data_IF_075889676277
#
_entry.id   IF_075889676277
#
_cell.length_a   1.000
_cell.length_b   1.000
_cell.length_c   1.000
_cell.angle_alpha   90.00
_cell.angle_beta   90.00
_cell.angle_gamma   90.00
#
_symmetry.space_group_name_H-M   'P 1'
#
loop_
_entity.id
_entity.type
_entity.pdbx_description
1 polymer ?
#
# COMPACT_ATOMS: atom_id res chain seq x y z
N UNK A 1 -37.05 -16.80 73.94
CA UNK A 1 -37.57 -16.96 72.29
C UNK A 1 -36.14 -16.82 71.66
N UNK A 2 -35.54 -17.42 70.67
CA UNK A 2 -34.65 -17.00 70.18
C UNK A 2 -35.04 -16.65 68.69
N UNK A 3 -34.19 -15.26 68.19
CA UNK A 3 -34.50 -15.13 66.42
C UNK A 3 -33.06 -15.10 66.26
N UNK A 4 -33.35 -15.72 64.93
CA UNK A 4 -32.06 -16.27 64.15
C UNK A 4 -32.04 -14.66 63.55
N UNK A 5 -30.73 -14.28 62.88
CA UNK A 5 -30.65 -13.29 62.09
C UNK A 5 -30.43 -14.28 60.34
N UNK A 6 -30.89 -14.03 59.53
CA UNK A 6 -29.75 -14.63 58.54
C UNK A 6 -29.12 -13.55 57.58
N UNK A 7 -27.75 -13.82 57.82
CA UNK A 7 -26.75 -12.90 56.84
C UNK A 7 -27.18 -13.12 55.30
N UNK A 8 -27.31 -12.29 54.70
CA UNK A 8 -27.30 -12.60 52.94
C UNK A 8 -25.74 -12.00 52.53
N UNK A 9 -25.35 -12.85 52.08
CA UNK A 9 -24.33 -12.55 51.28
C UNK A 9 -24.68 -12.18 49.69
N UNK A 10 -23.38 -11.05 49.73
CA UNK A 10 -23.99 -10.24 48.32
C UNK A 10 -23.01 -11.13 47.57
N UNK A 11 -22.96 -11.87 46.83
CA UNK A 11 -21.37 -12.18 45.45
C UNK A 11 -21.57 -11.33 44.17
N UNK A 12 -20.82 -10.34 45.04
CA UNK A 12 -20.28 -9.56 43.65
C UNK A 12 -19.79 -9.97 42.44
N UNK A 13 -20.49 -10.22 41.26
CA UNK A 13 -19.97 -10.86 40.55
C UNK A 13 -19.02 -9.59 39.38
N UNK A 14 -17.92 -9.94 39.27
CA UNK A 14 -17.19 -9.14 39.07
C UNK A 14 -16.71 -9.10 37.34
N UNK A 15 -17.22 -8.83 36.59
CA UNK A 15 -17.56 -8.65 35.13
C UNK A 15 -15.42 -8.29 34.34
N UNK A 16 -15.27 -9.28 34.43
CA UNK A 16 -13.50 -8.46 33.71
C UNK A 16 -13.64 -8.07 32.86
N UNK A 17 -13.57 -6.90 32.14
CA UNK A 17 -14.30 -6.79 30.68
C UNK A 17 -12.30 -7.20 30.18
N UNK A 18 -12.53 -7.86 29.27
CA UNK A 18 -11.62 -8.25 28.55
C UNK A 18 -11.58 -6.68 27.10
N UNK A 19 -10.30 -6.05 27.50
CA UNK A 19 -9.69 -5.16 26.70
C UNK A 19 -9.26 -5.89 25.24
N UNK A 20 -9.76 -6.24 24.18
CA UNK A 20 -9.12 -6.52 23.15
C UNK A 20 -8.79 -4.96 22.17
N UNK A 21 -7.23 -5.22 22.43
CA UNK A 21 -6.06 -4.01 22.30
C UNK A 21 -5.99 -4.83 20.86
N UNK A 22 -6.98 -4.05 19.87
CA UNK A 22 -6.86 -4.23 18.30
C UNK A 22 -5.55 -3.64 17.72
N UNK A 23 -4.85 -4.83 17.22
CA UNK A 23 -3.65 -3.76 16.45
C UNK A 23 -4.04 -2.66 15.60
N UNK A 24 -3.35 -1.44 15.90
CA UNK A 24 -3.42 -0.30 15.16
C UNK A 24 -2.55 -0.06 14.06
N UNK A 25 -1.65 -0.73 13.34
CA UNK A 25 -1.13 -1.26 12.43
C UNK A 25 -2.43 -1.36 11.50
N UNK A 26 -2.94 -1.74 10.94
CA UNK A 26 -3.74 -2.02 10.27
C UNK A 26 -4.37 -1.01 9.31
N UNK A 27 -5.06 -0.37 10.58
CA UNK A 27 -5.84 0.97 10.43
C UNK A 27 -5.39 1.97 9.34
N UNK A 28 -3.65 1.98 9.53
CA UNK A 28 -2.78 2.82 8.76
C UNK A 28 -2.73 2.26 7.33
N UNK A 29 -2.85 1.00 6.80
CA UNK A 29 -2.20 0.57 5.69
C UNK A 29 -3.58 0.47 5.22
N UNK A 30 -4.58 0.60 5.74
CA UNK A 30 -5.67 0.58 4.62
C UNK A 30 -6.21 2.45 4.16
N UNK A 31 -5.85 3.02 5.32
CA UNK A 31 -5.84 4.40 5.13
C UNK A 31 -5.32 4.80 3.47
N UNK A 32 -4.04 4.15 3.77
CA UNK A 32 -3.10 4.48 2.84
C UNK A 32 -3.20 3.93 1.08
N UNK A 33 -3.98 3.05 1.40
CA UNK A 33 -4.55 2.36 0.48
C UNK A 33 -6.09 2.87 -0.14
N UNK A 34 -6.94 3.07 0.81
CA UNK A 34 -7.99 4.04 0.31
C UNK A 34 -7.70 5.01 -0.52
N UNK A 35 -6.46 6.09 0.01
CA UNK A 35 -6.11 7.40 -0.33
C UNK A 35 -5.38 7.39 -1.65
N UNK A 36 -4.69 6.19 -1.81
CA UNK A 36 -4.30 5.44 -3.03
C UNK A 36 -4.95 5.15 -4.11
N UNK A 37 -6.05 4.57 -3.94
CA UNK A 37 -7.57 4.26 -4.69
C UNK A 37 -8.03 5.60 -5.20
N UNK A 38 -8.36 6.42 -4.32
CA UNK A 38 -9.22 7.76 -4.72
C UNK A 38 -8.02 8.11 -5.75
N UNK A 39 -6.47 8.59 -5.66
CA UNK A 39 -6.28 9.94 -6.60
C UNK A 39 -5.65 9.12 -7.97
N UNK A 40 -5.88 8.09 -7.89
CA UNK A 40 -5.43 6.67 -9.22
C UNK A 40 -6.48 6.32 -10.02
N UNK A 41 -7.77 6.32 -9.08
CA UNK A 41 -8.98 5.42 -9.89
C UNK A 41 -8.40 3.82 -9.51
N UNK A 42 -7.43 3.35 -9.07
CA UNK A 42 -7.02 1.59 -8.84
C UNK A 42 -6.81 1.10 -7.79
N UNK A 43 -6.95 0.07 -7.89
CA UNK A 43 -7.32 -1.52 -7.03
C UNK A 43 -5.51 -1.76 -6.28
N UNK A 44 -5.14 -0.72 -5.33
CA UNK A 44 -3.14 -1.37 -4.90
C UNK A 44 -3.43 -2.94 -4.39
N UNK A 45 -4.65 -3.36 -4.29
CA UNK A 45 -4.05 -4.77 -4.03
C UNK A 45 -4.03 -5.68 -5.19
N UNK A 46 -3.94 -5.34 -6.47
CA UNK A 46 -3.80 -5.96 -7.65
C UNK A 46 -2.57 -5.41 -8.04
N UNK A 47 -2.07 -4.81 -7.32
CA UNK A 47 -0.17 -3.84 -7.83
C UNK A 47 0.67 -4.70 -7.81
N UNK A 48 0.47 -5.90 -6.02
CA UNK A 48 1.76 -6.99 -6.81
C UNK A 48 1.86 -7.62 -7.95
N UNK A 49 0.33 -8.44 -8.00
CA UNK A 49 0.94 -9.31 -9.68
C UNK A 49 0.85 -8.74 -10.95
N UNK A 50 0.44 -7.41 -10.70
CA UNK A 50 0.52 -6.37 -12.14
C UNK A 50 2.28 -6.20 -12.48
N UNK A 51 2.67 -6.06 -11.30
CA UNK A 51 4.05 -5.36 -11.11
C UNK A 51 5.35 -6.46 -11.39
N UNK A 52 4.79 -7.77 -11.33
CA UNK A 52 5.18 -9.29 -11.37
C UNK A 52 4.70 -9.56 -13.24
N UNK A 53 3.48 -9.44 -13.54
CA UNK A 53 2.94 -9.54 -15.12
C UNK A 53 4.15 -8.71 -16.12
N UNK A 54 3.91 -7.71 -15.88
CA UNK A 54 4.79 -6.71 -16.37
C UNK A 54 6.27 -6.49 -16.26
N UNK A 55 6.91 -7.04 -15.69
CA UNK A 55 8.45 -7.75 -15.27
C UNK A 55 9.29 -6.14 -14.65
N UNK A 56 8.24 -5.62 -13.87
CA UNK A 56 8.91 -4.17 -13.10
C UNK A 56 9.83 -4.92 -12.08
N UNK A 57 9.43 -6.28 -11.66
CA UNK A 57 10.61 -6.96 -10.24
C UNK A 57 12.24 -7.00 -11.22
N UNK A 58 12.03 -7.56 -12.16
CA UNK A 58 13.11 -7.58 -13.13
C UNK A 58 14.12 -6.79 -12.91
N UNK A 59 14.21 -5.60 -12.61
CA UNK A 59 15.15 -4.43 -13.02
C UNK A 59 14.68 -3.56 -11.50
N UNK A 60 13.17 -3.43 -10.58
CA UNK A 60 13.47 -2.72 -9.33
C UNK A 60 13.16 -3.37 -8.17
N UNK A 61 13.88 -3.30 -7.28
CA UNK A 61 13.63 -3.80 -5.89
C UNK A 61 12.24 -2.88 -5.47
N UNK A 62 11.12 -4.10 -4.88
CA UNK A 62 9.66 -3.17 -4.83
C UNK A 62 9.08 -3.82 -3.57
N UNK A 63 9.02 -3.42 -2.56
CA UNK A 63 8.29 -3.68 -1.05
C UNK A 63 7.25 -4.94 -1.28
N UNK A 64 6.61 -5.76 -0.90
CA UNK A 64 6.11 -6.58 -0.68
C UNK A 64 5.58 -6.97 -2.01
N UNK A 65 6.47 -7.19 -3.20
CA UNK A 65 6.47 -8.14 -4.06
C UNK A 65 7.13 -9.00 -4.26
N UNK A 66 6.88 -10.08 -4.13
CA UNK A 66 8.21 -11.32 -4.23
C UNK A 66 8.86 -11.37 -5.51
N UNK A 67 10.13 -11.66 -4.86
CA UNK A 67 11.21 -11.79 -6.24
C UNK A 67 11.64 -9.97 -6.53
N UNK A 68 11.05 -9.49 -6.50
CA UNK A 68 11.48 -7.94 -6.87
C UNK A 68 12.90 -7.61 -6.03
N UNK A 69 14.06 -7.96 -6.42
CA UNK A 69 15.14 -7.64 -6.22
C UNK A 69 15.93 -7.30 -7.02
N UNK A 70 15.35 -6.65 -8.40
CA UNK A 70 16.23 -6.23 -9.40
C UNK A 70 16.80 -4.96 -8.27
N UNK A 71 18.50 -4.55 -9.55
CA UNK A 71 19.20 -3.66 -9.23
C UNK A 71 19.15 -2.59 -10.07
N UNK A 72 18.82 -2.94 -11.55
CA UNK A 72 19.11 -1.83 -12.63
C UNK A 72 18.39 -0.46 -12.17
N UNK A 73 17.26 -0.85 -11.79
CA UNK A 73 16.39 0.24 -11.56
C UNK A 73 16.65 1.04 -10.24
N UNK A 74 15.92 1.90 -9.61
CA UNK A 74 15.90 2.59 -8.76
C UNK A 74 15.42 1.79 -7.25
N UNK A 75 15.49 1.46 -6.04
CA UNK A 75 14.46 1.01 -5.50
C UNK A 75 13.13 1.75 -5.02
N UNK A 76 11.35 1.11 -5.01
CA UNK A 76 10.81 1.44 -5.18
C UNK A 76 9.73 1.90 -4.18
N UNK A 77 10.85 1.67 -2.63
CA UNK A 77 10.33 1.79 -1.56
C UNK A 77 10.24 3.50 -1.47
N UNK A 78 9.68 4.02 -0.59
CA UNK A 78 8.94 5.20 -0.55
C UNK A 78 8.49 6.65 -1.61
N UNK A 79 8.52 5.79 -2.50
CA UNK A 79 8.19 6.14 -3.97
C UNK A 79 7.01 7.15 -3.88
N UNK A 80 5.92 6.84 -2.55
CA UNK A 80 4.69 7.84 -2.85
C UNK A 80 5.25 8.90 -1.83
N UNK A 81 5.85 9.05 -1.46
CA UNK A 81 7.13 10.42 -0.72
C UNK A 81 8.12 11.31 -1.56
N UNK A 82 8.59 11.02 -2.73
CA UNK A 82 9.35 11.70 -3.29
C UNK A 82 8.51 12.58 -4.05
N UNK A 83 9.49 13.83 -4.56
CA UNK A 83 9.19 15.28 -5.15
C UNK A 83 8.88 14.69 -6.53
N UNK A 84 9.39 13.53 -7.18
CA UNK A 84 9.92 13.75 -8.01
C UNK A 84 9.80 11.89 -8.69
N UNK A 85 9.06 11.73 -9.90
CA UNK A 85 9.45 10.25 -10.32
C UNK A 85 10.28 11.25 -11.41
N UNK A 86 10.94 9.63 -11.67
CA UNK A 86 12.17 8.94 -12.23
C UNK A 86 13.30 10.88 -12.54
N UNK A 87 13.14 11.47 -11.67
CA UNK A 87 13.75 12.94 -11.79
C UNK A 87 13.62 13.92 -13.05
N UNK A 88 12.62 13.72 -13.75
CA UNK A 88 12.01 14.15 -14.58
C UNK A 88 9.94 14.84 -14.26
N UNK A 89 9.51 13.77 -13.97
CA UNK A 89 8.54 14.56 -13.76
C UNK A 89 8.11 14.76 -12.11
N UNK A 90 6.85 15.79 -11.66
CA UNK A 90 6.76 16.15 -10.23
C UNK A 90 5.59 14.56 -10.05
N UNK A 91 5.79 14.44 -8.78
CA UNK A 91 5.59 13.37 -8.47
C UNK A 91 3.61 13.54 -8.10
N UNK A 92 2.90 13.28 -9.13
CA UNK A 92 1.56 13.14 -9.31
C UNK A 92 1.18 12.15 -9.70
N UNK A 93 -0.50 12.27 -9.73
CA UNK A 93 -0.99 10.68 -10.20
C UNK A 93 -0.95 10.58 -11.41
N UNK A 94 -1.15 11.51 -12.22
CA UNK A 94 -1.23 11.76 -13.30
C UNK A 94 0.21 11.49 -14.46
N UNK A 95 1.18 11.84 -13.73
CA UNK A 95 2.18 11.94 -14.17
C UNK A 95 2.95 10.54 -13.98
N UNK A 96 2.49 9.59 -12.70
CA UNK A 96 2.91 8.10 -12.55
C UNK A 96 2.34 7.64 -13.56
N UNK A 97 1.28 7.57 -13.79
CA UNK A 97 0.54 6.54 -14.98
C UNK A 97 0.79 6.93 -16.25
N UNK A 98 1.59 8.22 -16.45
CA UNK A 98 2.23 8.17 -18.25
C UNK A 98 3.74 7.64 -18.00
N UNK A 99 4.27 7.81 -16.74
CA UNK A 99 5.34 7.64 -16.85
C UNK A 99 5.40 5.51 -16.97
N UNK A 100 4.36 4.99 -15.84
CA UNK A 100 4.32 3.48 -16.01
C UNK A 100 4.34 3.35 -17.35
N UNK A 101 3.52 3.97 -18.44
CA UNK A 101 3.04 3.24 -19.64
C UNK A 101 3.71 3.70 -20.83
N UNK A 102 4.37 4.79 -20.67
CA UNK A 102 5.18 5.88 -21.96
C UNK A 102 6.64 5.82 -21.33
N UNK A 103 7.43 5.41 -20.63
CA UNK A 103 8.59 5.95 -19.83
C UNK A 103 9.41 6.36 -21.26
N UNK A 104 10.04 6.14 -22.16
CA UNK A 104 10.41 6.86 -23.26
C UNK A 104 9.62 7.78 -23.91
N UNK A 105 8.59 8.04 -24.22
CA UNK A 105 7.68 9.35 -24.23
C UNK A 105 7.72 10.19 -23.09
N UNK A 106 8.62 10.26 -22.32
CA UNK A 106 8.49 11.24 -21.21
C UNK A 106 9.59 11.65 -21.36
N UNK A 107 11.13 10.53 -21.46
CA UNK A 107 12.45 10.45 -21.19
C UNK A 107 12.97 9.43 -22.42
N UNK A 108 13.34 9.97 -23.69
CA UNK A 108 14.04 9.16 -24.69
C UNK A 108 15.34 8.64 -24.12
N UNK A 109 16.43 9.18 -23.42
CA UNK A 109 17.42 8.37 -22.52
C UNK A 109 16.99 7.50 -21.33
N UNK A 110 15.76 7.20 -21.00
CA UNK A 110 15.46 6.25 -20.03
C UNK A 110 16.21 4.82 -20.10
N UNK A 111 16.52 4.30 -19.40
CA UNK A 111 16.94 2.55 -19.29
C UNK A 111 15.40 1.81 -19.53
N UNK A 112 14.68 2.44 -18.69
CA UNK A 112 13.33 1.74 -18.03
C UNK A 112 12.31 1.67 -19.57
N UNK A 113 12.41 0.75 -20.18
CA UNK A 113 11.59 0.20 -21.36
C UNK A 113 9.79 -0.02 -21.05
N UNK A 114 9.42 0.74 -22.40
CA UNK A 114 7.82 0.87 -22.44
C UNK A 114 7.04 -0.69 -22.25
N UNK A 115 6.88 -1.29 -21.66
CA UNK A 115 6.51 -2.79 -20.96
C UNK A 115 5.18 -3.04 -21.30
N UNK A 116 4.68 -2.01 -21.99
CA UNK A 116 2.90 -2.40 -22.77
C UNK A 116 1.99 -2.41 -21.44
N UNK A 117 2.10 -1.40 -20.62
CA UNK A 117 1.17 -1.70 -19.40
C UNK A 117 -0.30 -1.07 -19.96
N UNK A 118 -1.36 -1.31 -20.25
CA UNK A 118 -2.71 -0.83 -20.34
C UNK A 118 -2.75 0.04 -19.64
N UNK A 119 -3.84 0.77 -20.16
CA UNK A 119 -4.12 2.27 -18.97
C UNK A 119 -4.82 2.13 -17.90
N UNK A 120 -5.41 0.31 -17.67
CA UNK A 120 -6.63 0.06 -16.76
C UNK A 120 -5.39 -0.35 -15.24
N UNK A 121 -4.55 -1.36 -16.49
CA UNK A 121 -3.27 -1.78 -14.83
C UNK A 121 -2.57 -0.86 -14.64
N UNK A 122 -2.08 0.27 -15.07
CA UNK A 122 -1.48 1.42 -14.51
C UNK A 122 -1.93 1.98 -13.56
N UNK A 123 -3.50 1.93 -13.36
CA UNK A 123 -4.25 2.47 -12.29
C UNK A 123 -3.34 2.06 -11.18
N UNK A 124 -3.98 0.15 -11.36
CA UNK A 124 -3.69 -0.48 -10.65
C UNK A 124 -2.37 -0.18 -9.88
N UNK A 125 -1.27 -0.83 -10.69
CA UNK A 125 0.62 -0.20 -10.37
C UNK A 125 0.66 0.73 -9.62
N UNK A 126 -0.13 2.41 -10.12
CA UNK A 126 0.26 3.41 -9.39
C UNK A 126 -0.33 3.89 -8.21
N UNK A 127 -1.80 3.24 -7.91
CA UNK A 127 -2.78 2.76 -6.76
C UNK A 127 -1.47 1.86 -5.61
N UNK A 128 -1.18 0.79 -5.73
CA UNK A 128 0.17 0.58 -4.99
C UNK A 128 1.28 1.29 -4.54
N UNK A 129 2.17 1.61 -5.68
CA UNK A 129 3.07 2.25 -5.85
C UNK A 129 2.57 3.70 -4.62
N UNK A 130 1.40 4.27 -4.64
CA UNK A 130 1.48 5.13 -3.55
C UNK A 130 1.08 4.88 -2.52
N UNK A 131 1.25 3.23 -2.24
CA UNK A 131 1.33 3.41 -0.65
C UNK A 131 2.68 3.02 -0.11
N UNK A 132 3.57 2.50 -0.96
CA UNK A 132 4.98 2.40 -0.87
C UNK A 132 5.56 4.11 -0.12
N UNK A 133 5.15 4.64 0.94
CA UNK A 133 5.61 5.68 1.92
C UNK A 133 6.62 5.64 2.33
#
# INVERSE_FOLDING_TARGET
MKARGAARTLVGLRLAGLIVLAPACDGANQADAREAAAITGGDPSRGPDLLRKYGCQSCHTIPGVVGANGLVGPPLAGIASRSYIAGVLPNAPDNMLRWIRDPKGVDAKTAMPNTGVTPSDARHIAAYLYTLK
#
